data_IF_699732241765
#
_entry.id   IF_699732241765
#
_cell.length_a   1.000
_cell.length_b   1.000
_cell.length_c   1.000
_cell.angle_alpha   90.00
_cell.angle_beta   90.00
_cell.angle_gamma   90.00
#
_symmetry.space_group_name_H-M   'P 1'
#
loop_
_entity.id
_entity.type
_entity.pdbx_description
1 polymer ?
2 non-polymer ?
3 non-polymer ?
4 water ?
#
# COMPACT_ATOMS: atom_id res chain seq x y z
N UNK A 1 23.15 -7.74 -11.09
CA UNK A 1 21.78 -7.35 -11.54
C UNK A 1 21.82 -6.42 -12.76
N UNK A 2 20.81 -6.52 -13.64
CA UNK A 2 20.67 -5.51 -14.70
C UNK A 2 20.33 -4.15 -14.08
N UNK A 3 20.42 -3.08 -14.87
CA UNK A 3 19.85 -1.78 -14.47
C UNK A 3 18.37 -2.02 -14.12
N UNK A 4 17.80 -1.19 -13.21
CA UNK A 4 16.43 -1.41 -12.77
C UNK A 4 15.44 -1.60 -13.91
N UNK A 5 15.47 -0.73 -14.92
CA UNK A 5 14.53 -0.86 -16.03
C UNK A 5 14.68 -2.18 -16.77
N UNK A 6 15.93 -2.60 -17.00
CA UNK A 6 16.15 -3.86 -17.66
C UNK A 6 15.67 -5.05 -16.81
N UNK A 7 15.82 -4.97 -15.49
CA UNK A 7 15.29 -6.01 -14.60
C UNK A 7 13.77 -6.04 -14.60
N UNK A 8 13.14 -4.87 -14.61
CA UNK A 8 11.68 -4.81 -14.71
C UNK A 8 11.19 -5.50 -15.99
N UNK A 9 11.86 -5.21 -17.11
CA UNK A 9 11.52 -5.84 -18.38
C UNK A 9 11.65 -7.36 -18.29
N UNK A 10 12.76 -7.83 -17.74
CA UNK A 10 12.99 -9.26 -17.55
C UNK A 10 11.90 -9.89 -16.69
N UNK A 11 11.47 -9.18 -15.65
CA UNK A 11 10.39 -9.68 -14.80
C UNK A 11 9.09 -9.85 -15.60
N UNK A 12 8.77 -8.91 -16.49
CA UNK A 12 7.58 -9.08 -17.36
C UNK A 12 7.70 -10.31 -18.24
N UNK A 13 8.87 -10.48 -18.85
CA UNK A 13 9.05 -11.59 -19.76
C UNK A 13 8.98 -12.91 -19.01
N UNK A 14 9.55 -12.95 -17.80
CA UNK A 14 9.53 -14.19 -17.03
C UNK A 14 8.14 -14.50 -16.44
N UNK A 15 7.42 -13.45 -16.04
CA UNK A 15 6.10 -13.63 -15.43
C UNK A 15 4.99 -13.79 -16.46
N UNK A 16 5.24 -13.34 -17.69
CA UNK A 16 4.20 -13.22 -18.72
C UNK A 16 3.07 -12.33 -18.21
N UNK A 17 3.43 -11.33 -17.43
CA UNK A 17 2.47 -10.38 -16.88
C UNK A 17 2.95 -8.94 -16.99
N UNK A 18 2.04 -8.02 -16.66
CA UNK A 18 2.32 -6.58 -16.68
C UNK A 18 2.90 -6.17 -15.33
N UNK A 19 4.03 -5.45 -15.36
CA UNK A 19 4.61 -4.84 -14.17
C UNK A 19 4.42 -3.34 -14.31
N UNK A 20 4.09 -2.68 -13.19
CA UNK A 20 4.07 -1.23 -13.16
C UNK A 20 4.93 -0.78 -12.00
N UNK A 21 5.76 0.24 -12.22
CA UNK A 21 6.70 0.63 -11.19
C UNK A 21 7.02 2.13 -11.23
N UNK A 22 7.15 2.70 -10.04
CA UNK A 22 7.78 4.00 -9.88
C UNK A 22 8.80 3.95 -8.74
N UNK A 23 9.90 4.67 -8.93
CA UNK A 23 10.87 4.97 -7.88
C UNK A 23 10.93 6.49 -7.81
N UNK A 24 10.64 7.04 -6.63
CA UNK A 24 10.47 8.48 -6.44
C UNK A 24 11.25 8.96 -5.19
N UNK A 25 11.96 10.08 -5.29
CA UNK A 25 12.56 10.68 -4.11
C UNK A 25 11.45 11.09 -3.13
N UNK A 26 11.51 10.62 -1.89
CA UNK A 26 10.44 10.95 -0.92
C UNK A 26 10.39 12.47 -0.64
N UNK A 27 11.55 13.08 -0.45
CA UNK A 27 11.58 14.49 -0.07
C UNK A 27 11.11 15.42 -1.19
N UNK A 28 11.52 15.16 -2.42
CA UNK A 28 11.23 16.10 -3.51
C UNK A 28 10.16 15.68 -4.50
N UNK A 29 9.90 14.37 -4.59
CA UNK A 29 8.96 13.88 -5.60
C UNK A 29 9.60 13.61 -6.97
N UNK A 30 10.91 13.84 -7.08
CA UNK A 30 11.67 13.49 -8.30
C UNK A 30 11.35 12.04 -8.68
N UNK A 31 10.92 11.82 -9.92
CA UNK A 31 10.75 10.45 -10.41
C UNK A 31 12.06 9.97 -11.01
N UNK A 32 12.61 8.89 -10.46
CA UNK A 32 13.87 8.31 -10.94
C UNK A 32 13.70 7.20 -11.95
N UNK A 33 12.74 6.33 -11.70
CA UNK A 33 12.44 5.22 -12.61
C UNK A 33 10.94 5.17 -12.76
N UNK A 34 10.48 4.92 -13.98
CA UNK A 34 9.08 4.83 -14.27
C UNK A 34 8.89 3.78 -15.37
N UNK A 35 7.95 2.87 -15.13
CA UNK A 35 7.62 1.83 -16.10
C UNK A 35 6.12 1.56 -15.99
N UNK A 36 5.40 1.74 -17.10
CA UNK A 36 3.94 1.65 -17.14
C UNK A 36 3.33 2.47 -15.99
N UNK A 37 3.93 3.63 -15.73
CA UNK A 37 3.58 4.38 -14.52
C UNK A 37 2.17 4.99 -14.58
N UNK A 38 1.62 5.09 -15.79
CA UNK A 38 0.28 5.65 -15.97
C UNK A 38 -0.75 4.56 -16.30
N UNK A 39 -0.35 3.29 -16.20
CA UNK A 39 -1.29 2.19 -16.40
C UNK A 39 -1.95 1.76 -15.09
N UNK A 40 -3.16 1.21 -15.20
CA UNK A 40 -3.94 0.83 -14.03
C UNK A 40 -3.55 -0.54 -13.51
N UNK A 41 -3.52 -0.65 -12.18
CA UNK A 41 -3.29 -1.92 -11.49
C UNK A 41 -4.19 -1.97 -10.27
N UNK A 42 -4.75 -3.16 -9.97
CA UNK A 42 -5.49 -3.29 -8.71
C UNK A 42 -4.61 -2.89 -7.50
N UNK A 43 -5.15 -2.11 -6.57
CA UNK A 43 -4.43 -1.79 -5.34
C UNK A 43 -4.32 -2.96 -4.37
N UNK A 44 -5.35 -3.78 -4.32
CA UNK A 44 -5.43 -4.84 -3.29
C UNK A 44 -5.17 -4.19 -1.92
N UNK A 45 -4.50 -4.89 -1.01
CA UNK A 45 -4.37 -4.40 0.36
C UNK A 45 -3.51 -3.14 0.48
N UNK A 46 -2.81 -2.74 -0.59
CA UNK A 46 -2.07 -1.47 -0.55
C UNK A 46 -2.99 -0.27 -0.33
N UNK A 47 -4.27 -0.40 -0.64
CA UNK A 47 -5.22 0.72 -0.45
C UNK A 47 -5.32 1.10 1.03
N UNK A 48 -4.96 0.17 1.93
CA UNK A 48 -5.15 0.37 3.36
C UNK A 48 -4.31 1.53 3.90
N UNK A 49 -3.19 1.84 3.23
CA UNK A 49 -2.39 3.00 3.65
C UNK A 49 -3.17 4.30 3.34
N UNK A 50 -3.74 4.39 2.15
CA UNK A 50 -4.55 5.56 1.80
C UNK A 50 -5.77 5.66 2.71
N UNK A 51 -6.40 4.52 2.98
CA UNK A 51 -7.55 4.47 3.89
C UNK A 51 -7.21 5.13 5.23
N UNK A 52 -6.08 4.74 5.83
CA UNK A 52 -5.72 5.28 7.12
C UNK A 52 -5.22 6.75 7.00
N UNK A 53 -4.72 7.17 5.84
CA UNK A 53 -4.53 8.59 5.61
C UNK A 53 -5.83 9.38 5.72
N UNK A 54 -6.92 8.86 5.15
CA UNK A 54 -8.24 9.51 5.25
C UNK A 54 -8.73 9.55 6.69
N UNK A 55 -8.48 8.48 7.44
CA UNK A 55 -8.83 8.43 8.87
C UNK A 55 -8.07 9.51 9.63
N UNK A 56 -6.76 9.61 9.37
CA UNK A 56 -5.94 10.60 10.03
C UNK A 56 -6.37 12.02 9.68
N UNK A 57 -6.80 12.23 8.44
CA UNK A 57 -7.29 13.55 8.05
C UNK A 57 -8.53 13.94 8.91
N UNK A 58 -9.38 12.96 9.18
CA UNK A 58 -10.55 13.20 10.03
C UNK A 58 -10.14 13.50 11.46
N UNK A 59 -9.10 12.79 11.94
CA UNK A 59 -8.60 13.05 13.29
C UNK A 59 -8.08 14.48 13.39
N UNK A 60 -7.30 14.89 12.40
CA UNK A 60 -6.72 16.22 12.38
C UNK A 60 -7.81 17.31 12.41
N UNK A 61 -8.92 17.06 11.73
CA UNK A 61 -10.05 18.01 11.64
C UNK A 61 -10.97 18.01 12.86
N UNK A 62 -10.73 17.12 13.81
CA UNK A 62 -11.56 16.99 15.00
C UNK A 62 -12.82 16.17 14.78
N UNK A 63 -12.85 15.39 13.70
CA UNK A 63 -14.03 14.60 13.35
C UNK A 63 -13.87 13.13 13.72
N UNK A 64 -12.70 12.79 14.26
CA UNK A 64 -12.39 11.40 14.61
C UNK A 64 -11.35 11.40 15.74
N UNK A 65 -11.28 10.31 16.50
CA UNK A 65 -10.20 10.12 17.47
C UNK A 65 -9.65 8.74 17.26
N UNK A 66 -8.33 8.61 17.30
CA UNK A 66 -7.73 7.27 17.20
C UNK A 66 -8.10 6.43 18.40
N UNK A 67 -8.45 7.08 19.51
CA UNK A 67 -8.87 6.38 20.72
C UNK A 67 -10.26 5.82 20.66
N UNK A 68 -11.09 6.29 19.72
CA UNK A 68 -12.50 5.93 19.74
C UNK A 68 -12.71 4.43 19.54
N UNK A 69 -13.39 3.78 20.49
CA UNK A 69 -13.63 2.35 20.42
C UNK A 69 -14.79 2.04 19.49
N UNK A 70 -14.57 1.13 18.55
CA UNK A 70 -15.59 0.66 17.64
C UNK A 70 -16.03 -0.74 18.08
N UNK A 71 -17.32 -0.86 18.38
CA UNK A 71 -17.91 -2.14 18.71
C UNK A 71 -18.43 -2.78 17.42
N UNK A 72 -18.21 -4.07 17.25
CA UNK A 72 -18.66 -4.73 16.02
C UNK A 72 -19.11 -6.14 16.31
N UNK A 73 -19.67 -6.79 15.30
CA UNK A 73 -20.31 -8.10 15.50
C UNK A 73 -19.76 -9.15 14.55
N UNK A 74 -19.94 -10.41 14.90
CA UNK A 74 -19.40 -11.50 14.13
C UNK A 74 -19.93 -11.50 12.70
N UNK A 75 -21.19 -11.13 12.53
CA UNK A 75 -21.80 -11.08 11.22
C UNK A 75 -21.14 -10.05 10.30
N UNK A 76 -20.41 -9.10 10.91
CA UNK A 76 -19.70 -8.04 10.19
C UNK A 76 -18.41 -8.56 9.55
N UNK A 77 -17.85 -9.63 10.10
CA UNK A 77 -16.52 -10.07 9.67
C UNK A 77 -16.49 -10.67 8.28
N UNK A 78 -15.41 -10.38 7.57
CA UNK A 78 -15.11 -10.98 6.28
C UNK A 78 -13.83 -11.85 6.37
N UNK A 79 -13.53 -12.54 5.27
CA UNK A 79 -12.37 -13.44 5.19
C UNK A 79 -11.08 -12.72 5.62
N UNK A 80 -10.30 -13.38 6.48
CA UNK A 80 -8.99 -12.93 6.97
C UNK A 80 -9.05 -11.76 7.95
N UNK A 81 -9.29 -12.10 9.21
CA UNK A 81 -9.50 -11.13 10.27
C UNK A 81 -8.74 -11.56 11.51
N UNK A 82 -7.41 -11.73 11.38
CA UNK A 82 -6.67 -12.34 12.47
C UNK A 82 -6.69 -11.55 13.78
N UNK A 83 -6.79 -10.22 13.68
CA UNK A 83 -6.84 -9.38 14.86
C UNK A 83 -8.28 -9.14 15.26
N UNK A 84 -9.12 -8.72 14.32
CA UNK A 84 -10.47 -8.29 14.66
C UNK A 84 -11.34 -9.43 15.19
N UNK A 85 -11.08 -10.67 14.73
CA UNK A 85 -11.89 -11.78 15.23
C UNK A 85 -11.67 -11.99 16.74
N UNK A 86 -10.56 -11.48 17.26
CA UNK A 86 -10.21 -11.65 18.68
C UNK A 86 -10.89 -10.63 19.63
N UNK A 87 -11.57 -9.64 19.07
CA UNK A 87 -12.09 -8.52 19.87
C UNK A 87 -13.58 -8.26 19.67
N UNK A 88 -14.34 -9.34 19.41
CA UNK A 88 -15.78 -9.21 19.26
C UNK A 88 -16.43 -8.65 20.52
N UNK A 89 -15.95 -9.09 21.69
CA UNK A 89 -16.55 -8.66 22.94
C UNK A 89 -16.16 -7.25 23.35
N UNK A 90 -14.89 -6.88 23.16
CA UNK A 90 -14.38 -5.62 23.73
C UNK A 90 -14.12 -4.51 22.71
N UNK A 91 -14.26 -4.83 21.43
CA UNK A 91 -14.08 -3.84 20.38
C UNK A 91 -12.63 -3.48 20.13
N UNK A 92 -12.41 -2.56 19.19
CA UNK A 92 -11.07 -2.08 18.88
C UNK A 92 -11.13 -0.60 18.65
N UNK A 93 -10.08 0.13 19.06
CA UNK A 93 -10.06 1.56 18.75
C UNK A 93 -9.81 1.80 17.25
N UNK A 94 -10.16 2.99 16.78
CA UNK A 94 -9.88 3.39 15.40
C UNK A 94 -8.38 3.21 15.08
N UNK A 95 -7.52 3.63 16.01
CA UNK A 95 -6.07 3.48 15.81
C UNK A 95 -5.65 2.01 15.77
N UNK A 96 -6.23 1.18 16.65
CA UNK A 96 -5.94 -0.24 16.61
C UNK A 96 -6.39 -0.85 15.30
N UNK A 97 -7.54 -0.40 14.79
CA UNK A 97 -8.03 -0.91 13.51
C UNK A 97 -7.08 -0.55 12.38
N UNK A 98 -6.57 0.69 12.36
CA UNK A 98 -5.56 1.03 11.35
C UNK A 98 -4.30 0.18 11.50
N UNK A 99 -3.85 -0.05 12.74
CA UNK A 99 -2.69 -0.92 12.92
C UNK A 99 -2.99 -2.30 12.40
N UNK A 100 -4.18 -2.83 12.68
CA UNK A 100 -4.52 -4.17 12.22
C UNK A 100 -4.58 -4.23 10.70
N UNK A 101 -5.20 -3.21 10.10
CA UNK A 101 -5.32 -3.16 8.65
C UNK A 101 -3.95 -3.06 7.97
N UNK A 102 -3.11 -2.14 8.42
CA UNK A 102 -1.85 -1.94 7.73
C UNK A 102 -0.82 -3.00 8.11
N UNK A 103 -0.72 -3.33 9.40
CA UNK A 103 0.39 -4.21 9.82
C UNK A 103 0.07 -5.70 9.72
N UNK A 104 -1.21 -6.06 9.69
CA UNK A 104 -1.64 -7.44 9.65
C UNK A 104 -2.52 -7.76 8.45
N UNK A 105 -2.88 -6.73 7.66
CA UNK A 105 -3.80 -6.86 6.53
C UNK A 105 -5.14 -7.45 6.95
N UNK A 106 -5.60 -7.05 8.14
CA UNK A 106 -6.88 -7.52 8.66
C UNK A 106 -8.02 -6.92 7.81
N UNK A 107 -8.79 -7.77 7.15
CA UNK A 107 -9.81 -7.27 6.18
C UNK A 107 -11.03 -6.66 6.86
N UNK A 108 -11.47 -7.24 7.97
CA UNK A 108 -12.63 -6.68 8.68
C UNK A 108 -12.25 -5.34 9.29
N UNK A 109 -11.02 -5.20 9.78
CA UNK A 109 -10.58 -3.90 10.28
C UNK A 109 -10.67 -2.85 9.16
N UNK A 110 -10.18 -3.21 7.97
CA UNK A 110 -10.28 -2.30 6.83
C UNK A 110 -11.72 -1.90 6.53
N UNK A 111 -12.66 -2.85 6.55
CA UNK A 111 -14.07 -2.52 6.30
C UNK A 111 -14.66 -1.64 7.38
N UNK A 112 -14.33 -1.90 8.64
CA UNK A 112 -14.78 -1.04 9.74
C UNK A 112 -14.26 0.41 9.55
N UNK A 113 -13.02 0.56 9.13
CA UNK A 113 -12.49 1.89 8.86
C UNK A 113 -13.14 2.52 7.65
N UNK A 114 -13.36 1.74 6.60
CA UNK A 114 -14.02 2.25 5.41
C UNK A 114 -15.39 2.85 5.77
N UNK A 115 -16.09 2.19 6.69
CA UNK A 115 -17.38 2.70 7.19
C UNK A 115 -17.25 4.07 7.87
N UNK A 116 -16.10 4.37 8.45
CA UNK A 116 -15.95 5.66 9.12
C UNK A 116 -15.66 6.81 8.16
N UNK A 117 -15.22 6.50 6.94
CA UNK A 117 -14.78 7.54 5.99
C UNK A 117 -15.75 7.70 4.81
N UNK A 118 -16.93 7.09 4.93
CA UNK A 118 -17.92 7.16 3.86
C UNK A 118 -17.85 6.08 2.79
N UNK A 119 -17.23 4.96 3.13
CA UNK A 119 -17.15 3.81 2.23
C UNK A 119 -16.20 4.09 1.08
N UNK A 120 -16.19 3.19 0.08
CA UNK A 120 -15.36 3.38 -1.11
C UNK A 120 -15.57 4.75 -1.77
N UNK A 121 -16.83 5.19 -1.89
CA UNK A 121 -17.10 6.52 -2.47
C UNK A 121 -16.44 7.64 -1.66
N UNK A 122 -16.53 7.54 -0.33
CA UNK A 122 -15.90 8.53 0.53
C UNK A 122 -14.38 8.54 0.45
N UNK A 123 -13.78 7.35 0.36
CA UNK A 123 -12.32 7.29 0.21
C UNK A 123 -11.89 7.89 -1.12
N UNK A 124 -12.66 7.61 -2.18
CA UNK A 124 -12.38 8.17 -3.49
C UNK A 124 -12.51 9.70 -3.47
N UNK A 125 -13.53 10.22 -2.78
CA UNK A 125 -13.68 11.67 -2.62
C UNK A 125 -12.48 12.28 -1.88
N UNK A 126 -11.96 11.56 -0.88
CA UNK A 126 -10.76 12.02 -0.18
C UNK A 126 -9.56 12.08 -1.13
N UNK A 127 -9.40 11.04 -1.95
CA UNK A 127 -8.33 11.02 -2.95
C UNK A 127 -8.44 12.25 -3.87
N UNK A 128 -9.65 12.54 -4.35
CA UNK A 128 -9.85 13.71 -5.20
C UNK A 128 -9.47 15.00 -4.47
N UNK A 129 -9.77 15.07 -3.17
CA UNK A 129 -9.46 16.26 -2.34
C UNK A 129 -7.96 16.51 -2.18
N UNK A 130 -7.18 15.44 -2.21
CA UNK A 130 -5.74 15.59 -2.12
C UNK A 130 -5.07 15.64 -3.49
N UNK A 131 -5.88 15.73 -4.54
CA UNK A 131 -5.39 15.94 -5.91
C UNK A 131 -5.02 14.69 -6.68
N UNK A 132 -5.46 13.52 -6.20
CA UNK A 132 -5.30 12.30 -6.96
C UNK A 132 -6.61 12.10 -7.72
N UNK A 133 -6.55 12.29 -9.04
CA UNK A 133 -7.73 12.18 -9.89
C UNK A 133 -7.85 10.85 -10.60
N UNK A 134 -7.04 9.88 -10.17
CA UNK A 134 -6.88 8.62 -10.87
C UNK A 134 -7.26 7.42 -10.00
N UNK A 135 -6.68 7.34 -8.80
CA UNK A 135 -6.94 6.22 -7.89
C UNK A 135 -8.41 6.17 -7.52
N UNK A 136 -8.98 4.97 -7.46
CA UNK A 136 -10.39 4.83 -7.14
C UNK A 136 -10.62 3.56 -6.34
N UNK A 137 -11.45 3.67 -5.30
CA UNK A 137 -11.94 2.49 -4.60
C UNK A 137 -13.43 2.42 -4.86
N UNK A 138 -13.87 1.22 -5.23
CA UNK A 138 -15.26 0.98 -5.61
C UNK A 138 -15.95 -0.04 -4.72
N UNK A 139 -15.17 -0.98 -4.18
CA UNK A 139 -15.74 -2.09 -3.42
C UNK A 139 -15.12 -2.23 -2.03
N UNK A 140 -15.70 -3.11 -1.23
CA UNK A 140 -15.25 -3.39 0.12
C UNK A 140 -14.37 -4.65 0.11
N UNK A 141 -13.75 -4.96 1.25
CA UNK A 141 -13.07 -6.26 1.38
C UNK A 141 -14.14 -7.35 1.42
N UNK A 142 -13.95 -8.47 0.73
CA UNK A 142 -12.74 -8.80 -0.04
C UNK A 142 -12.91 -8.70 -1.57
N UNK A 143 -14.09 -8.26 -2.02
CA UNK A 143 -14.37 -8.17 -3.45
C UNK A 143 -13.39 -7.27 -4.21
N UNK A 144 -12.77 -6.31 -3.50
CA UNK A 144 -11.92 -5.33 -4.15
C UNK A 144 -10.63 -5.94 -4.73
N UNK A 145 -10.35 -7.20 -4.38
CA UNK A 145 -9.16 -7.91 -4.84
C UNK A 145 -9.37 -8.75 -6.11
N UNK A 146 -10.57 -8.64 -6.70
CA UNK A 146 -10.96 -9.53 -7.79
C UNK A 146 -10.07 -9.42 -9.04
N UNK A 147 -9.54 -8.24 -9.32
CA UNK A 147 -8.57 -8.07 -10.42
C UNK A 147 -9.06 -8.65 -11.75
N UNK A 148 -10.29 -8.34 -12.13
CA UNK A 148 -10.79 -8.77 -13.43
C UNK A 148 -10.00 -8.08 -14.53
N UNK A 149 -9.66 -8.80 -15.62
CA UNK A 149 -8.94 -8.15 -16.71
C UNK A 149 -9.73 -6.95 -17.24
N UNK A 150 -9.03 -5.82 -17.38
CA UNK A 150 -9.63 -4.61 -17.95
C UNK A 150 -10.54 -3.78 -17.06
N UNK A 151 -10.82 -4.27 -15.86
CA UNK A 151 -11.76 -3.64 -14.94
C UNK A 151 -11.05 -2.50 -14.20
N UNK A 152 -11.59 -1.29 -14.32
CA UNK A 152 -10.99 -0.11 -13.68
C UNK A 152 -11.30 -0.01 -12.19
N UNK A 153 -12.26 -0.79 -11.68
CA UNK A 153 -12.60 -0.69 -10.26
C UNK A 153 -11.40 -0.96 -9.35
N UNK A 154 -11.29 -0.20 -8.27
CA UNK A 154 -10.30 -0.52 -7.22
C UNK A 154 -8.86 -0.50 -7.71
N UNK A 155 -8.57 0.44 -8.63
CA UNK A 155 -7.24 0.54 -9.21
C UNK A 155 -6.55 1.84 -8.86
N UNK A 156 -5.23 1.82 -9.01
CA UNK A 156 -4.43 3.03 -9.00
C UNK A 156 -3.48 2.95 -10.19
N UNK A 157 -2.57 3.91 -10.33
CA UNK A 157 -1.44 3.77 -11.24
C UNK A 157 -0.19 3.94 -10.38
N UNK A 158 0.95 3.37 -10.82
CA UNK A 158 2.14 3.58 -9.98
C UNK A 158 2.42 5.07 -9.71
N UNK A 159 2.30 5.91 -10.75
CA UNK A 159 2.54 7.34 -10.57
C UNK A 159 1.58 8.00 -9.58
N UNK A 160 0.30 7.63 -9.65
CA UNK A 160 -0.65 8.29 -8.75
C UNK A 160 -0.48 7.80 -7.33
N UNK A 161 -0.24 6.50 -7.16
CA UNK A 161 -0.05 5.98 -5.83
C UNK A 161 1.19 6.59 -5.16
N UNK A 162 2.29 6.69 -5.92
CA UNK A 162 3.50 7.24 -5.35
C UNK A 162 3.28 8.71 -4.95
N UNK A 163 2.65 9.50 -5.83
CA UNK A 163 2.38 10.91 -5.51
C UNK A 163 1.46 11.02 -4.28
N UNK A 164 0.45 10.17 -4.20
CA UNK A 164 -0.49 10.20 -3.06
C UNK A 164 0.20 9.84 -1.75
N UNK A 165 1.02 8.80 -1.77
CA UNK A 165 1.77 8.41 -0.59
C UNK A 165 2.67 9.56 -0.13
N UNK A 166 3.37 10.17 -1.08
CA UNK A 166 4.20 11.32 -0.73
C UNK A 166 3.38 12.45 -0.12
N UNK A 167 2.21 12.73 -0.70
CA UNK A 167 1.33 13.76 -0.15
C UNK A 167 0.96 13.47 1.28
N UNK A 168 0.61 12.21 1.55
CA UNK A 168 0.16 11.86 2.89
C UNK A 168 1.27 11.91 3.90
N UNK A 169 2.47 11.47 3.50
CA UNK A 169 3.57 11.35 4.43
C UNK A 169 4.33 12.65 4.68
N UNK A 170 4.32 13.58 3.72
CA UNK A 170 5.25 14.72 3.78
C UNK A 170 4.68 16.10 3.52
N UNK A 171 3.47 16.21 2.98
CA UNK A 171 3.01 17.51 2.45
C UNK A 171 2.35 18.45 3.44
N UNK A 172 2.28 18.05 4.70
CA UNK A 172 1.59 18.87 5.72
C UNK A 172 0.08 18.92 5.49
N UNK A 173 -0.45 18.15 4.55
CA UNK A 173 -1.91 17.92 4.53
C UNK A 173 -2.33 17.28 5.84
N UNK A 174 -1.58 16.27 6.27
CA UNK A 174 -1.73 15.69 7.60
C UNK A 174 -0.86 16.44 8.58
N UNK A 175 -1.28 16.49 9.84
CA UNK A 175 -0.49 17.06 10.91
C UNK A 175 0.83 16.31 11.09
N UNK A 176 1.77 16.95 11.78
CA UNK A 176 3.05 16.31 12.06
C UNK A 176 2.88 14.96 12.76
N UNK A 177 2.05 14.92 13.80
CA UNK A 177 1.84 13.68 14.56
C UNK A 177 1.17 12.63 13.68
N UNK A 178 0.21 13.02 12.84
CA UNK A 178 -0.45 12.09 11.94
C UNK A 178 0.49 11.53 10.88
N UNK A 179 1.33 12.38 10.30
CA UNK A 179 2.35 11.91 9.36
C UNK A 179 3.25 10.87 10.03
N UNK A 180 3.64 11.15 11.28
CA UNK A 180 4.51 10.21 12.00
C UNK A 180 3.76 8.90 12.27
N UNK A 181 2.46 8.96 12.57
CA UNK A 181 1.67 7.75 12.82
C UNK A 181 1.57 6.90 11.54
N UNK A 182 1.28 7.52 10.41
CA UNK A 182 1.10 6.75 9.18
C UNK A 182 2.40 6.03 8.83
N UNK A 183 3.50 6.75 8.96
CA UNK A 183 4.82 6.19 8.72
C UNK A 183 5.09 5.01 9.66
N UNK A 184 4.80 5.17 10.94
CA UNK A 184 5.05 4.11 11.90
C UNK A 184 4.23 2.86 11.60
N UNK A 185 2.97 3.01 11.18
CA UNK A 185 2.19 1.82 10.80
C UNK A 185 2.87 1.06 9.67
N UNK A 186 3.44 1.77 8.69
CA UNK A 186 4.17 1.10 7.60
C UNK A 186 5.46 0.45 8.09
N UNK A 187 6.18 1.12 9.00
CA UNK A 187 7.39 0.54 9.58
C UNK A 187 7.05 -0.78 10.29
N UNK A 188 5.88 -0.81 10.92
CA UNK A 188 5.46 -1.94 11.72
C UNK A 188 4.81 -3.11 10.95
N UNK A 189 4.82 -3.08 9.61
CA UNK A 189 4.19 -4.17 8.87
C UNK A 189 4.75 -5.51 9.31
N UNK A 190 3.85 -6.41 9.71
CA UNK A 190 4.26 -7.75 10.12
C UNK A 190 4.22 -8.77 8.98
N UNK A 191 3.48 -8.46 7.92
CA UNK A 191 3.27 -9.41 6.85
C UNK A 191 4.55 -9.59 6.01
N UNK A 192 5.17 -8.48 5.62
CA UNK A 192 6.37 -8.54 4.76
C UNK A 192 7.60 -7.82 5.35
N UNK A 193 7.43 -6.90 6.30
CA UNK A 193 8.55 -6.10 6.82
C UNK A 193 9.73 -6.97 7.28
N UNK A 194 9.46 -7.90 8.21
CA UNK A 194 10.58 -8.71 8.74
C UNK A 194 11.24 -9.56 7.64
N UNK A 195 10.46 -10.12 6.73
CA UNK A 195 11.02 -10.91 5.63
C UNK A 195 11.90 -10.03 4.76
N UNK A 196 11.41 -8.84 4.42
CA UNK A 196 12.21 -7.94 3.61
C UNK A 196 13.53 -7.60 4.34
N UNK A 197 13.47 -7.30 5.63
CA UNK A 197 14.68 -6.95 6.37
C UNK A 197 15.70 -8.09 6.36
N UNK A 198 15.21 -9.33 6.42
CA UNK A 198 16.07 -10.52 6.42
C UNK A 198 16.92 -10.64 5.14
N UNK A 199 16.50 -9.98 4.08
CA UNK A 199 17.27 -10.02 2.81
C UNK A 199 17.83 -8.66 2.37
N UNK A 200 17.61 -7.61 3.17
CA UNK A 200 18.18 -6.29 2.84
C UNK A 200 19.60 -6.23 3.40
N UNK A 201 20.52 -5.56 2.69
CA UNK A 201 21.83 -5.33 3.28
C UNK A 201 21.69 -4.53 4.57
N UNK A 202 22.64 -4.71 5.48
CA UNK A 202 22.73 -3.85 6.65
C UNK A 202 22.70 -2.38 6.21
N UNK A 203 21.99 -1.57 6.98
CA UNK A 203 21.97 -0.13 6.75
C UNK A 203 20.77 0.35 5.92
N UNK A 204 19.98 -0.57 5.39
CA UNK A 204 18.85 -0.18 4.55
C UNK A 204 17.54 -0.15 5.35
N UNK A 205 16.85 0.99 5.24
CA UNK A 205 15.54 1.26 5.81
C UNK A 205 14.45 0.58 4.96
N UNK A 206 13.47 -0.05 5.60
CA UNK A 206 12.23 -0.44 4.93
C UNK A 206 11.00 -0.13 5.77
N UNK A 207 9.98 0.40 5.08
CA UNK A 207 8.61 0.45 5.59
C UNK A 207 7.73 0.08 4.40
N UNK A 208 6.61 -0.60 4.62
CA UNK A 208 5.87 -1.12 3.46
C UNK A 208 4.44 -1.49 3.76
N UNK A 209 3.68 -1.64 2.68
CA UNK A 209 2.43 -2.39 2.71
C UNK A 209 2.36 -3.22 1.44
N UNK A 210 2.03 -4.50 1.56
CA UNK A 210 1.89 -5.38 0.40
C UNK A 210 0.44 -5.75 0.13
N UNK A 211 0.18 -6.27 -1.06
CA UNK A 211 -1.14 -6.74 -1.43
C UNK A 211 -1.03 -7.89 -2.40
N UNK A 212 -2.10 -8.67 -2.47
CA UNK A 212 -2.21 -9.77 -3.41
C UNK A 212 -3.65 -9.87 -3.85
N UNK A 213 -3.87 -10.32 -5.09
CA UNK A 213 -5.23 -10.51 -5.61
C UNK A 213 -5.28 -11.63 -6.62
N UNK A 214 -6.40 -11.71 -7.34
CA UNK A 214 -6.59 -12.76 -8.33
C UNK A 214 -5.77 -12.55 -9.59
N UNK A 215 -5.65 -13.62 -10.38
CA UNK A 215 -4.99 -13.54 -11.68
C UNK A 215 -3.55 -13.04 -11.55
N UNK A 216 -2.90 -13.40 -10.44
CA UNK A 216 -1.50 -13.06 -10.21
C UNK A 216 -1.26 -11.67 -9.66
N UNK A 217 -2.32 -10.92 -9.40
CA UNK A 217 -2.13 -9.54 -8.91
C UNK A 217 -1.29 -9.54 -7.62
N UNK A 218 -0.34 -8.60 -7.55
CA UNK A 218 0.59 -8.53 -6.44
C UNK A 218 1.08 -7.11 -6.37
N UNK A 219 1.34 -6.61 -5.17
CA UNK A 219 1.88 -5.26 -5.10
C UNK A 219 2.58 -4.93 -3.82
N UNK A 220 3.39 -3.89 -3.88
CA UNK A 220 4.01 -3.33 -2.69
C UNK A 220 4.14 -1.83 -2.86
N UNK A 221 3.83 -1.11 -1.78
CA UNK A 221 4.18 0.30 -1.66
C UNK A 221 5.17 0.39 -0.52
N UNK A 222 6.30 1.05 -0.75
CA UNK A 222 7.38 0.98 0.20
C UNK A 222 8.17 2.28 0.29
N UNK A 223 8.84 2.44 1.43
CA UNK A 223 9.87 3.46 1.61
C UNK A 223 11.16 2.70 1.82
N UNK A 224 12.22 3.14 1.12
CA UNK A 224 13.46 2.39 1.08
C UNK A 224 14.61 3.39 1.02
N UNK A 225 15.72 3.05 1.67
CA UNK A 225 16.93 3.84 1.44
C UNK A 225 18.10 3.38 2.27
N UNK A 226 19.30 3.78 1.85
CA UNK A 226 20.51 3.45 2.58
C UNK A 226 20.68 4.40 3.77
N UNK A 227 21.70 4.15 4.59
CA UNK A 227 21.98 4.98 5.75
C UNK A 227 20.77 5.11 6.68
N UNK A 228 19.95 4.07 6.73
CA UNK A 228 18.80 4.00 7.64
C UNK A 228 17.80 5.12 7.48
N UNK A 229 17.66 5.59 6.24
CA UNK A 229 16.80 6.70 5.91
C UNK A 229 15.75 6.29 4.89
N UNK A 230 14.50 6.74 5.06
CA UNK A 230 13.46 6.55 4.06
C UNK A 230 13.67 7.50 2.88
N UNK A 231 14.58 7.15 1.98
CA UNK A 231 14.98 8.05 0.92
C UNK A 231 14.00 8.10 -0.26
N UNK A 232 13.48 6.93 -0.64
CA UNK A 232 12.66 6.81 -1.84
C UNK A 232 11.38 6.08 -1.57
N UNK A 233 10.33 6.49 -2.26
CA UNK A 233 9.12 5.69 -2.41
C UNK A 233 9.31 4.74 -3.59
N UNK A 234 9.03 3.46 -3.37
CA UNK A 234 9.03 2.49 -4.46
C UNK A 234 7.66 1.83 -4.49
N UNK A 235 7.01 1.89 -5.65
CA UNK A 235 5.70 1.28 -5.83
C UNK A 235 5.85 0.29 -6.98
N UNK A 236 5.53 -0.98 -6.73
CA UNK A 236 5.56 -2.01 -7.76
C UNK A 236 4.25 -2.79 -7.73
N UNK A 237 3.58 -2.88 -8.86
CA UNK A 237 2.39 -3.72 -9.02
C UNK A 237 2.63 -4.74 -10.13
N UNK A 238 2.06 -5.93 -9.98
CA UNK A 238 2.06 -6.95 -11.02
C UNK A 238 0.61 -7.31 -11.28
N UNK A 239 0.27 -7.63 -12.52
CA UNK A 239 -1.08 -8.14 -12.81
C UNK A 239 -1.04 -9.09 -13.99
N UNK A 240 -2.07 -9.93 -14.06
CA UNK A 240 -2.29 -10.82 -15.21
C UNK A 240 -1.09 -11.71 -15.53
N UNK A 241 -0.64 -12.39 -14.48
CA UNK A 241 0.40 -13.37 -14.63
C UNK A 241 -0.08 -14.66 -13.98
N UNK A 242 0.22 -15.82 -14.60
CA UNK A 242 -0.17 -17.09 -13.99
C UNK A 242 0.83 -17.60 -12.95
N UNK A 243 1.85 -16.79 -12.63
CA UNK A 243 2.96 -17.30 -11.82
C UNK A 243 2.59 -17.58 -10.37
N UNK A 244 3.33 -18.52 -9.76
CA UNK A 244 3.19 -18.80 -8.34
C UNK A 244 3.43 -17.53 -7.49
N UNK A 245 2.84 -17.49 -6.31
CA UNK A 245 3.15 -16.43 -5.33
C UNK A 245 4.65 -16.29 -5.10
N UNK A 246 5.34 -17.42 -4.95
CA UNK A 246 6.76 -17.42 -4.67
C UNK A 246 7.52 -16.70 -5.78
N UNK A 247 7.18 -17.01 -7.03
CA UNK A 247 7.87 -16.36 -8.14
C UNK A 247 7.54 -14.87 -8.25
N UNK A 248 6.29 -14.51 -8.00
CA UNK A 248 5.95 -13.09 -7.96
C UNK A 248 6.76 -12.36 -6.88
N UNK A 249 6.85 -12.96 -5.69
CA UNK A 249 7.70 -12.41 -4.62
C UNK A 249 9.14 -12.27 -5.06
N UNK A 250 9.68 -13.32 -5.68
CA UNK A 250 11.06 -13.29 -6.10
C UNK A 250 11.34 -12.26 -7.17
N UNK A 251 10.40 -12.06 -8.08
CA UNK A 251 10.58 -11.06 -9.12
C UNK A 251 10.57 -9.66 -8.53
N UNK A 252 9.66 -9.40 -7.60
CA UNK A 252 9.65 -8.09 -6.92
C UNK A 252 10.97 -7.90 -6.18
N UNK A 253 11.43 -8.93 -5.48
CA UNK A 253 12.72 -8.85 -4.79
C UNK A 253 13.85 -8.57 -5.77
N UNK A 254 13.81 -9.16 -6.96
CA UNK A 254 14.82 -8.91 -7.98
C UNK A 254 14.86 -7.48 -8.46
N UNK A 255 13.68 -6.86 -8.62
CA UNK A 255 13.64 -5.45 -8.95
C UNK A 255 14.28 -4.66 -7.82
N UNK A 256 13.97 -5.00 -6.58
CA UNK A 256 14.58 -4.35 -5.42
C UNK A 256 16.09 -4.51 -5.42
N UNK A 257 16.57 -5.70 -5.74
CA UNK A 257 18.01 -5.94 -5.82
C UNK A 257 18.67 -5.03 -6.85
N UNK A 258 18.06 -4.90 -8.03
CA UNK A 258 18.58 -4.00 -9.05
C UNK A 258 18.60 -2.54 -8.58
N UNK A 259 17.55 -2.09 -7.89
CA UNK A 259 17.56 -0.73 -7.35
C UNK A 259 18.70 -0.50 -6.38
N UNK A 260 18.90 -1.46 -5.47
CA UNK A 260 19.94 -1.35 -4.46
C UNK A 260 21.35 -1.35 -5.10
N UNK A 261 21.55 -2.25 -6.06
CA UNK A 261 22.85 -2.38 -6.72
C UNK A 261 23.18 -1.14 -7.57
N UNK A 262 22.15 -0.46 -8.06
CA UNK A 262 22.31 0.70 -8.93
C UNK A 262 21.70 1.95 -8.30
N UNK A 263 21.94 2.16 -7.00
CA UNK A 263 21.18 3.19 -6.27
C UNK A 263 21.49 4.63 -6.66
N UNK A 264 22.74 4.94 -6.98
CA UNK A 264 23.10 6.34 -7.24
C UNK A 264 22.78 6.74 -8.68
N UNK A 265 21.61 7.35 -8.87
CA UNK A 265 21.13 7.77 -10.18
C UNK A 265 20.42 9.12 -10.09
X LIG B 1 24.32 -7.24 -1.84
X LIG B 1 25.26 -7.62 -0.71
X LIG B 1 25.40 -6.48 0.28
X LIG B 1 25.76 -5.18 -0.44
X LIG B 1 24.78 -4.87 -1.58
X LIG B 1 25.18 -3.64 -2.39
X LIG B 1 24.73 -8.74 -0.03
X LIG B 1 26.43 -6.84 1.22
X LIG B 1 24.71 -6.00 -2.47
X LIG B 1 26.53 -3.75 -2.83
X LIG B 1 22.99 -7.09 -1.31
X LIG B 1 25.66 -4.11 0.50
X LIG B 1 19.13 -8.32 -2.11
X LIG B 1 20.06 -9.40 -1.52
X LIG B 1 21.27 -8.70 -0.91
X LIG B 1 21.95 -7.83 -1.97
X LIG B 1 20.97 -6.89 -2.65
X LIG B 1 21.55 -6.11 -3.83
X LIG B 1 18.00 -8.98 -2.67
X LIG B 1 19.38 -10.20 -0.54
X LIG B 1 22.21 -9.67 -0.45
X LIG B 1 19.85 -7.64 -3.14
X LIG B 1 22.15 -7.05 -4.74
X LIG B 1 16.90 -8.10 -2.91
X LIG B 1 15.99 -8.02 -1.68
X LIG B 1 14.96 -6.93 -1.86
X LIG B 1 13.82 -7.12 -0.88
X LIG B 1 12.51 -6.49 -1.34
X LIG B 1 12.70 -5.01 -1.65
X LIG B 1 11.40 -4.24 -1.81
X LIG B 1 11.73 -2.82 -1.31
X LIG B 1 11.15 -1.69 -2.13
X LIG B 1 9.82 -2.09 -2.74
X LIG B 1 10.06 -3.17 -3.77
X LIG B 1 10.92 -4.33 -3.27
X LIG C 1 -3.91 -7.65 -0.50
X LIG C 1 -4.47 -7.71 0.59
X LIG C 1 -5.31 -8.91 0.79
X LIG C 1 -6.21 -8.94 2.01
X LIG C 1 -7.38 -8.27 1.57
X LIG C 1 -5.32 -9.90 -0.12
X LIG C 1 -6.04 -10.94 0.00
X LIG C 1 -6.04 -12.02 -0.99
X LIG C 1 -4.79 -12.87 -0.94
X LIG C 1 -4.16 -12.96 0.13
X LIG C 1 -4.44 -13.45 -1.99
X LIG C 1 -7.37 -12.83 -1.04
X LIG C 1 -7.16 -14.33 -0.85
X LIG C 1 -7.95 -12.60 -2.42
X LIG C 1 -8.53 -12.38 0.10
X LIG C 1 -8.81 -10.97 -0.01
X LIG C 1 -8.11 -12.68 1.43
X LIG D 1 11.67 -12.14 -0.60
X LIG D 1 10.76 -11.06 0.01
X LIG D 1 10.26 -10.09 -1.05
X LIG D 1 8.97 -9.36 -0.71
X LIG D 1 7.87 -10.35 -0.31
X LIG D 1 6.51 -9.68 -0.21
X LIG D 1 6.13 -9.00 -1.52
X LIG D 1 7.16 -7.95 -1.91
X LIG D 1 8.57 -8.54 -1.94
#
# INVERSE_FOLDING_TARGET
SPQPLEQIKLSESQLSGRVGMIEMDLASGRTLTAWRADERFPMMSTFKVVLCGAVLARVDAGDEQLERKIHYRQQDLVDYSPVSEKHLADGMTVGELCAAAITMSDNSAANLLLATVGGPAGLTAFLRQIGDNVTRLDRWETELNEALPGDARDTTTPASMAATLRKLLTSQRLSARSQRQLLQWMVDDRVAGPLIRSVLPAGWFIADKTGAGERGARGIVALLGPNNKAERIVVIYLRDTPASMAERNQQIAGIGAALIEHWQR
MA4 C1 C2 C3 C4 C5 C6 O2 O3 O5 O6 O1 O4 C10 C20 C30 C40 C50 C60 O10 O20 O30 O50 O60 C11 C21 C31 C41 C51 C61 C12 C22 C32 C42 C52 C62
3GE OAC CAI CAN CAK OAG CAJ N CA C O OXT CB CG1 CG2 SAP OAE OAF
MA4 C41 C51 C61 C12 C22 C32 C42 C52 C62
#
